data_IF_049429720053
#
_entry.id   IF_049429720053
#
_cell.length_a   1.000
_cell.length_b   1.000
_cell.length_c   1.000
_cell.angle_alpha   90.00
_cell.angle_beta   90.00
_cell.angle_gamma   90.00
#
_symmetry.space_group_name_H-M   'P 1'
#
loop_
_entity.id
_entity.type
_entity.pdbx_description
1 polymer ?
#
# COMPACT_ATOMS: atom_id res chain seq x y z
N UNK A 1 14.45 -40.14 25.27
CA UNK A 1 14.18 -39.10 26.69
C UNK A 1 12.55 -39.95 26.51
N UNK A 2 12.18 -40.48 27.62
CA UNK A 2 11.08 -40.80 27.83
C UNK A 2 10.21 -39.39 28.57
N UNK A 3 9.54 -38.11 27.96
CA UNK A 3 8.89 -37.43 28.83
C UNK A 3 7.83 -37.82 29.78
N UNK A 4 8.18 -37.04 30.84
CA UNK A 4 7.48 -36.90 32.05
C UNK A 4 6.17 -37.03 31.63
N UNK A 5 4.84 -38.34 32.20
CA UNK A 5 4.02 -38.36 31.98
C UNK A 5 2.99 -37.57 32.89
N UNK A 6 2.13 -36.70 32.15
CA UNK A 6 0.95 -35.86 32.52
C UNK A 6 0.04 -37.34 33.35
N UNK A 7 -0.15 -37.15 34.78
CA UNK A 7 -0.63 -37.94 35.31
C UNK A 7 -2.18 -37.88 35.15
N UNK A 8 -2.70 -39.16 34.27
CA UNK A 8 -4.14 -39.22 33.84
C UNK A 8 -4.86 -38.91 35.10
N UNK A 9 -6.14 -38.33 34.30
CA UNK A 9 -7.00 -37.32 35.28
C UNK A 9 -8.47 -38.37 35.49
N UNK A 10 -8.30 -39.52 34.28
CA UNK A 10 -9.55 -40.39 34.60
C UNK A 10 -8.87 -41.87 34.05
N UNK A 11 -9.18 -43.05 34.70
CA UNK A 11 -9.31 -44.34 34.33
C UNK A 11 -8.97 -44.47 33.07
N UNK A 12 -7.92 -45.13 32.24
CA UNK A 12 -8.20 -45.63 30.95
C UNK A 12 -8.79 -46.01 30.35
N UNK A 13 -9.42 -47.58 30.95
CA UNK A 13 -9.94 -48.39 30.52
C UNK A 13 -11.41 -47.88 30.44
N UNK A 14 -11.64 -47.10 31.54
CA UNK A 14 -12.93 -47.19 31.94
C UNK A 14 -13.86 -46.23 30.56
N UNK A 15 -15.52 -46.89 30.20
CA UNK A 15 -15.75 -46.04 29.12
C UNK A 15 -16.99 -45.23 29.86
N UNK A 16 -17.17 -43.85 29.47
CA UNK A 16 -17.95 -43.19 30.02
C UNK A 16 -19.37 -42.52 28.77
N UNK A 17 -20.38 -42.54 29.38
CA UNK A 17 -21.60 -42.15 28.11
C UNK A 17 -21.60 -40.62 28.81
N UNK A 18 -21.45 -40.13 27.54
CA UNK A 18 -21.73 -38.57 26.61
C UNK A 18 -23.15 -38.21 26.02
N UNK A 19 -24.52 -38.08 26.47
CA UNK A 19 -25.16 -37.24 25.53
C UNK A 19 -25.33 -36.28 24.87
N UNK A 20 -25.08 -35.94 23.92
CA UNK A 20 -25.36 -34.73 23.42
C UNK A 20 -26.08 -34.29 22.07
N UNK A 21 -27.15 -33.63 22.89
CA UNK A 21 -28.72 -33.68 22.31
C UNK A 21 -29.20 -35.17 22.29
N UNK A 22 -29.77 -35.65 21.14
CA UNK A 22 -29.96 -36.54 20.84
C UNK A 22 -29.84 -38.19 20.87
N UNK A 23 -28.32 -38.04 20.87
CA UNK A 23 -27.29 -38.70 20.36
C UNK A 23 -26.53 -39.34 21.52
N UNK A 24 -26.11 -40.40 21.72
CA UNK A 24 -24.83 -41.12 22.81
C UNK A 24 -23.80 -41.51 22.56
N UNK A 25 -22.64 -40.76 23.06
CA UNK A 25 -21.14 -41.27 22.92
C UNK A 25 -20.64 -42.26 23.58
N UNK A 26 -20.08 -42.90 23.29
CA UNK A 26 -19.53 -44.01 23.85
C UNK A 26 -17.48 -43.46 24.22
N UNK A 27 -16.92 -42.84 25.35
CA UNK A 27 -15.69 -42.71 25.10
C UNK A 27 -14.70 -43.57 25.99
N UNK A 28 -13.74 -43.52 26.14
CA UNK A 28 -12.95 -44.13 26.91
C UNK A 28 -12.00 -43.25 27.79
N UNK A 29 -11.77 -43.32 28.90
CA UNK A 29 -10.67 -42.39 29.42
C UNK A 29 -9.75 -41.96 29.08
N UNK A 30 -8.79 -42.99 27.94
CA UNK A 30 -7.80 -42.49 27.64
C UNK A 30 -8.07 -41.51 26.30
N UNK A 31 -9.05 -41.53 25.78
CA UNK A 31 -10.00 -40.31 24.58
C UNK A 31 -10.11 -39.41 25.57
N UNK A 32 -10.97 -38.91 26.51
CA UNK A 32 -11.07 -38.00 27.09
C UNK A 32 -10.08 -37.27 27.95
N UNK A 33 -8.98 -38.07 28.51
CA UNK A 33 -7.94 -37.56 28.69
C UNK A 33 -6.56 -37.15 27.79
N UNK A 34 -6.95 -37.38 26.42
CA UNK A 34 -6.03 -37.24 25.52
C UNK A 34 -5.88 -35.20 25.36
N UNK A 35 -7.00 -34.83 25.77
CA UNK A 35 -7.04 -33.22 25.68
C UNK A 35 -7.87 -32.74 27.17
N UNK A 36 -7.27 -33.05 28.07
CA UNK A 36 -7.20 -32.77 29.26
C UNK A 36 -6.63 -31.56 29.88
N UNK A 37 -6.79 -30.62 30.88
CA UNK A 37 -7.89 -30.90 31.49
C UNK A 37 -8.92 -30.11 30.62
N UNK A 38 -10.27 -31.19 30.63
CA UNK A 38 -11.66 -30.57 29.70
C UNK A 38 -12.69 -30.57 31.03
N UNK A 39 -13.75 -29.77 30.65
CA UNK A 39 -15.40 -30.08 30.71
C UNK A 39 -15.54 -31.29 30.89
N UNK A 40 -15.61 -32.45 30.03
CA UNK A 40 -15.40 -34.04 30.31
C UNK A 40 -14.62 -34.23 31.45
N UNK A 41 -13.41 -34.65 31.62
CA UNK A 41 -12.81 -34.85 33.18
C UNK A 41 -13.27 -33.72 34.14
N UNK A 42 -13.23 -32.90 33.87
CA UNK A 42 -13.62 -31.82 35.52
C UNK A 42 -15.17 -32.99 35.57
N UNK A 43 -15.98 -33.19 34.91
CA UNK A 43 -17.23 -33.63 35.08
C UNK A 43 -17.65 -35.24 35.86
N UNK A 44 -16.19 -36.01 35.51
CA UNK A 44 -16.25 -37.45 35.89
C UNK A 44 -14.87 -37.53 36.83
N UNK A 45 -14.25 -36.19 37.02
CA UNK A 45 -13.63 -36.68 38.13
C UNK A 45 -13.99 -37.11 39.32
N UNK A 46 -13.67 -37.98 40.32
CA UNK A 46 -14.39 -38.27 41.21
C UNK A 46 -15.66 -39.00 41.05
N UNK A 47 -16.09 -39.22 40.30
CA UNK A 47 -17.33 -40.72 39.79
C UNK A 47 -17.18 -41.19 38.51
N UNK A 48 -15.79 -41.82 38.72
CA UNK A 48 -15.10 -43.19 37.70
C UNK A 48 -15.67 -44.60 38.21
N UNK A 49 -16.20 -44.53 39.60
CA UNK A 49 -16.85 -45.70 39.82
C UNK A 49 -18.64 -45.57 39.43
N UNK A 50 -18.56 -45.12 38.98
CA UNK A 50 -20.33 -45.06 38.37
C UNK A 50 -20.19 -45.35 36.91
N UNK A 51 -20.11 -46.06 36.27
CA UNK A 51 -19.45 -46.00 34.90
C UNK A 51 -21.07 -46.12 34.21
N UNK A 52 -22.33 -46.46 35.26
CA UNK A 52 -23.83 -46.05 34.09
C UNK A 52 -23.90 -44.48 34.23
N UNK A 53 -23.30 -43.61 34.78
CA UNK A 53 -23.68 -42.32 35.02
C UNK A 53 -23.46 -41.70 33.28
N UNK A 54 -24.68 -41.07 32.86
CA UNK A 54 -24.85 -40.36 31.48
C UNK A 54 -24.73 -38.94 32.10
N UNK A 55 -23.56 -38.27 31.28
CA UNK A 55 -23.15 -36.76 30.98
C UNK A 55 -24.63 -36.40 29.70
N UNK A 56 -25.32 -35.31 30.23
CA UNK A 56 -26.03 -35.08 29.45
C UNK A 56 -25.91 -33.09 29.13
N UNK A 57 -24.92 -32.85 27.77
CA UNK A 57 -24.84 -31.67 27.24
C UNK A 57 -25.95 -31.43 26.24
N UNK A 58 -26.41 -29.99 25.92
CA UNK A 58 -27.70 -29.29 25.03
C UNK A 58 -27.02 -29.16 23.92
N UNK A 59 -26.15 -29.32 22.78
CA UNK A 59 -25.32 -29.24 22.00
C UNK A 59 -25.65 -29.83 20.89
N UNK A 60 -25.04 -29.61 19.60
CA UNK A 60 -25.23 -30.34 18.36
C UNK A 60 -24.24 -31.74 17.90
N UNK A 61 -24.58 -32.82 17.96
CA UNK A 61 -24.06 -34.24 17.98
C UNK A 61 -23.26 -34.26 16.75
N UNK A 62 -23.72 -33.69 15.53
CA UNK A 62 -22.90 -33.59 14.33
C UNK A 62 -21.44 -33.05 14.31
N UNK A 63 -21.43 -31.78 14.95
CA UNK A 63 -20.49 -30.68 15.97
C UNK A 63 -19.70 -31.71 16.50
N UNK A 64 -20.08 -32.63 17.81
CA UNK A 64 -19.33 -33.31 18.50
C UNK A 64 -18.62 -34.61 17.81
N UNK A 65 -19.34 -35.42 16.78
CA UNK A 65 -18.77 -36.29 16.22
C UNK A 65 -17.52 -36.16 15.76
N UNK A 66 -16.73 -34.72 15.52
CA UNK A 66 -15.32 -34.41 14.75
C UNK A 66 -14.65 -34.07 16.20
N UNK A 67 -15.04 -33.72 17.35
CA UNK A 67 -14.56 -33.60 18.77
C UNK A 67 -14.34 -34.83 19.14
N UNK A 68 -15.24 -35.59 18.92
CA UNK A 68 -15.00 -37.27 19.36
C UNK A 68 -13.84 -37.78 18.81
N UNK A 69 -13.62 -37.72 16.99
CA UNK A 69 -12.91 -37.85 16.39
C UNK A 69 -11.28 -37.44 17.09
N UNK A 70 -11.25 -36.29 17.40
CA UNK A 70 -10.32 -35.79 17.92
C UNK A 70 -9.81 -36.34 18.80
N UNK A 71 -10.71 -36.14 20.25
CA UNK A 71 -10.31 -36.74 21.51
C UNK A 71 -10.09 -38.50 21.22
N UNK A 72 -10.10 -39.23 20.24
CA UNK A 72 -9.69 -40.24 19.74
C UNK A 72 -7.92 -40.70 18.85
N UNK A 73 -7.73 -39.32 19.05
CA UNK A 73 -6.62 -39.10 18.30
C UNK A 73 -6.67 -38.82 16.79
N UNK A 74 -7.95 -39.10 16.01
CA UNK A 74 -7.81 -38.59 14.41
C UNK A 74 -7.50 -37.62 14.03
N UNK A 75 -7.07 -37.09 12.85
CA UNK A 75 -6.72 -35.97 12.27
C UNK A 75 -8.13 -35.59 11.52
N UNK A 76 -8.91 -34.27 12.21
CA UNK A 76 -9.74 -33.84 11.73
C UNK A 76 -9.76 -32.56 10.62
N UNK A 77 -10.76 -32.50 9.71
CA UNK A 77 -11.08 -31.83 8.65
C UNK A 77 -12.14 -30.93 8.61
N UNK A 78 -11.82 -29.24 8.28
CA UNK A 78 -12.84 -28.44 8.82
C UNK A 78 -13.27 -27.94 6.96
N UNK A 79 -14.51 -27.66 6.21
CA UNK A 79 -15.02 -27.94 5.13
C UNK A 79 -15.21 -26.60 4.47
N UNK A 80 -15.82 -26.24 5.88
CA UNK A 80 -16.43 -24.83 5.44
C UNK A 80 -16.12 -23.52 6.67
N UNK A 81 -16.81 -22.22 6.50
CA UNK A 81 -16.74 -21.58 7.60
C UNK A 81 -17.55 -21.52 8.93
N UNK A 82 -18.73 -22.34 8.19
CA UNK A 82 -19.66 -22.27 9.30
C UNK A 82 -19.60 -23.64 10.23
N UNK A 83 -19.06 -24.53 9.36
CA UNK A 83 -18.13 -25.87 10.46
C UNK A 83 -17.28 -25.37 11.44
N UNK A 84 -16.09 -24.43 10.86
CA UNK A 84 -15.04 -23.81 11.74
C UNK A 84 -15.66 -23.53 12.99
N UNK A 85 -16.27 -22.77 12.67
CA UNK A 85 -17.11 -21.20 13.75
C UNK A 85 -17.79 -21.93 15.04
N UNK A 86 -18.73 -23.37 14.53
CA UNK A 86 -19.37 -24.15 15.46
C UNK A 86 -18.12 -24.98 15.98
N UNK A 87 -17.11 -25.27 15.44
CA UNK A 87 -15.93 -26.29 15.85
C UNK A 87 -15.43 -25.67 16.75
N UNK A 88 -15.13 -24.08 17.01
CA UNK A 88 -14.25 -23.90 17.66
C UNK A 88 -15.03 -22.77 18.95
N UNK A 89 -16.44 -22.88 18.59
CA UNK A 89 -17.49 -22.65 19.88
C UNK A 89 -17.24 -23.87 20.89
N UNK A 90 -17.82 -24.73 20.27
CA UNK A 90 -17.44 -26.31 21.09
C UNK A 90 -15.99 -26.34 21.76
N UNK A 91 -15.36 -25.92 20.91
CA UNK A 91 -13.59 -26.53 21.53
C UNK A 91 -13.44 -25.46 22.60
N UNK A 92 -13.85 -24.49 22.46
CA UNK A 92 -14.24 -23.52 23.49
C UNK A 92 -14.86 -23.58 24.94
N UNK A 93 -16.07 -24.36 24.65
CA UNK A 93 -16.93 -24.64 25.52
C UNK A 93 -16.91 -25.91 26.21
N UNK A 94 -16.23 -27.33 25.78
CA UNK A 94 -15.73 -27.97 26.32
C UNK A 94 -14.13 -28.13 27.13
N UNK A 95 -13.73 -26.71 27.27
CA UNK A 95 -12.08 -26.70 27.25
C UNK A 95 -11.21 -28.01 26.83
N UNK A 96 -11.20 -27.68 25.29
CA UNK A 96 -9.98 -28.75 24.92
C UNK A 96 -9.22 -28.08 24.28
N UNK A 97 -7.89 -27.50 25.17
CA UNK A 97 -7.03 -26.65 24.27
C UNK A 97 -6.20 -27.24 23.14
N UNK A 98 -6.17 -28.31 23.08
CA UNK A 98 -5.54 -29.21 21.72
C UNK A 98 -6.10 -28.99 20.70
N UNK A 99 -7.59 -29.04 20.56
CA UNK A 99 -8.64 -28.64 19.52
C UNK A 99 -8.25 -27.45 19.22
N UNK A 100 -8.76 -26.37 20.46
CA UNK A 100 -8.40 -24.70 20.10
C UNK A 100 -7.21 -24.82 19.48
N UNK A 101 -6.04 -25.03 19.83
CA UNK A 101 -4.85 -24.48 19.34
C UNK A 101 -4.44 -25.09 17.81
N UNK A 102 -5.55 -26.73 17.79
CA UNK A 102 -5.16 -27.09 16.17
C UNK A 102 -5.91 -26.12 15.04
N UNK A 103 -7.28 -25.67 15.58
CA UNK A 103 -7.98 -24.72 15.25
C UNK A 103 -7.39 -23.03 14.45
N UNK A 104 -6.91 -22.85 15.47
CA UNK A 104 -5.68 -21.16 16.08
C UNK A 104 -5.02 -21.48 14.47
N UNK A 105 -4.19 -22.43 14.87
CA UNK A 105 -3.03 -22.81 14.05
C UNK A 105 -2.81 -23.22 12.79
N UNK A 106 -4.57 -23.89 12.39
CA UNK A 106 -4.99 -23.82 11.17
C UNK A 106 -3.92 -23.41 9.80
N UNK A 107 -3.73 -23.64 8.49
CA UNK A 107 -2.83 -23.50 7.52
C UNK A 107 -3.99 -22.58 6.90
N UNK A 108 -5.05 -22.41 7.25
CA UNK A 108 -6.38 -21.70 6.55
C UNK A 108 -6.74 -21.12 7.32
N UNK A 109 -7.57 -19.69 6.58
CA UNK A 109 -8.95 -18.91 6.89
C UNK A 109 -9.89 -19.69 6.26
N UNK A 110 -11.03 -19.46 6.80
CA UNK A 110 -12.58 -20.26 6.29
C UNK A 110 -13.24 -18.80 6.40
N UNK A 111 -13.73 -18.52 5.32
CA UNK A 111 -14.73 -17.22 5.23
C UNK A 111 -15.54 -17.64 3.85
N UNK A 112 -16.82 -16.89 4.37
CA UNK A 112 -18.10 -16.85 3.44
C UNK A 112 -17.83 -15.72 2.71
N UNK A 113 -18.06 -15.56 0.95
CA UNK A 113 -18.16 -14.14 0.75
C UNK A 113 -18.99 -14.19 -0.32
N UNK A 114 -20.32 -13.11 0.05
CA UNK A 114 -21.55 -13.36 -0.28
C UNK A 114 -22.33 -14.53 -1.51
N UNK A 115 -22.13 -15.41 -0.18
CA UNK A 115 -22.65 -17.27 -0.32
C UNK A 115 -22.05 -18.23 -0.75
N UNK A 116 -20.67 -17.75 -1.36
CA UNK A 116 -19.28 -18.69 -1.64
C UNK A 116 -18.76 -19.28 -0.36
N UNK A 117 -18.41 -20.22 -0.03
CA UNK A 117 -17.42 -20.78 1.30
C UNK A 117 -16.01 -20.44 0.81
N UNK A 118 -14.96 -20.01 1.17
CA UNK A 118 -13.74 -20.28 0.42
C UNK A 118 -12.60 -20.87 1.79
N UNK A 119 -11.53 -21.81 1.39
CA UNK A 119 -10.62 -21.78 2.48
C UNK A 119 -9.27 -21.11 1.89
N UNK A 120 -8.34 -20.79 2.37
CA UNK A 120 -7.62 -19.80 1.99
C UNK A 120 -6.56 -20.23 2.48
N UNK A 121 -5.44 -20.88 1.96
CA UNK A 121 -4.47 -21.04 2.75
C UNK A 121 -3.26 -19.86 3.05
N UNK A 122 -3.39 -19.85 4.41
CA UNK A 122 -2.35 -18.42 4.92
C UNK A 122 -1.32 -18.53 4.44
N UNK A 123 -0.46 -19.72 3.92
CA UNK A 123 0.85 -19.27 3.28
C UNK A 123 0.52 -18.17 1.83
N UNK A 124 -0.42 -17.99 1.17
CA UNK A 124 -0.56 -17.31 -0.20
C UNK A 124 -0.36 -15.76 0.22
N UNK A 125 -0.33 -15.54 1.45
CA UNK A 125 -0.14 -14.17 1.80
C UNK A 125 1.37 -13.89 2.80
N UNK A 126 2.26 -15.26 2.34
CA UNK A 126 3.54 -14.89 2.91
C UNK A 126 4.20 -13.57 2.51
N UNK A 127 3.84 -12.68 1.12
CA UNK A 127 4.68 -11.92 0.50
C UNK A 127 4.39 -10.74 1.49
N UNK A 128 5.69 -9.86 1.60
CA UNK A 128 5.93 -9.21 2.02
C UNK A 128 4.76 -7.68 1.92
N UNK A 129 3.74 -7.45 2.87
CA UNK A 129 2.72 -6.32 2.24
C UNK A 129 1.54 -7.03 2.28
N UNK A 130 1.09 -8.40 2.06
CA UNK A 130 -0.11 -8.98 1.85
C UNK A 130 -0.56 -9.85 3.19
N UNK A 131 0.62 -9.70 3.99
CA UNK A 131 0.37 -9.53 5.74
C UNK A 131 1.01 -9.26 6.61
N UNK A 132 0.44 -8.65 7.41
CA UNK A 132 -0.84 -9.29 7.96
C UNK A 132 -2.11 -8.23 7.15
N UNK A 133 -3.12 -8.93 6.87
CA UNK A 133 -4.22 -8.61 6.20
C UNK A 133 -5.73 -8.48 6.46
N UNK A 134 -6.90 -8.59 5.97
CA UNK A 134 -8.03 -8.76 6.65
C UNK A 134 -8.32 -9.91 7.50
N UNK A 135 -7.92 -10.99 6.86
CA UNK A 135 -8.32 -12.16 7.23
C UNK A 135 -7.22 -12.49 8.50
N UNK A 136 -6.65 -11.86 8.71
CA UNK A 136 -5.61 -12.28 9.39
C UNK A 136 -5.88 -11.38 10.74
N UNK A 137 -6.45 -10.22 10.65
CA UNK A 137 -7.14 -8.88 11.55
C UNK A 137 -8.41 -9.99 12.15
N UNK A 138 -9.58 -10.31 11.12
CA UNK A 138 -10.70 -10.44 11.92
C UNK A 138 -10.24 -11.51 12.86
N UNK A 139 -9.39 -12.82 12.51
CA UNK A 139 -9.18 -14.06 12.73
C UNK A 139 -8.84 -13.45 14.66
N UNK A 140 -7.77 -13.37 14.58
CA UNK A 140 -6.83 -12.59 16.01
C UNK A 140 -8.33 -11.74 16.74
N UNK A 141 -9.20 -10.77 15.96
CA UNK A 141 -10.36 -10.52 16.89
C UNK A 141 -11.06 -11.18 17.59
N UNK A 142 -11.25 -12.57 16.18
CA UNK A 142 -12.32 -13.25 17.13
C UNK A 142 -11.58 -14.51 18.13
N UNK A 143 -10.56 -14.46 17.96
CA UNK A 143 -9.67 -15.41 19.22
C UNK A 143 -9.66 -14.26 20.20
N UNK A 144 -9.35 -13.22 20.45
CA UNK A 144 -9.34 -12.70 21.86
C UNK A 144 -10.61 -12.30 22.35
N UNK A 145 -11.78 -11.95 21.36
CA UNK A 145 -12.99 -11.60 22.08
C UNK A 145 -13.67 -13.08 22.42
N UNK A 146 -13.06 -14.29 22.41
CA UNK A 146 -14.04 -15.02 22.83
C UNK A 146 -13.13 -15.89 23.80
N UNK A 147 -11.96 -15.71 23.86
CA UNK A 147 -11.01 -15.90 25.07
C UNK A 147 -11.43 -15.25 26.46
N UNK A 148 -11.33 -13.87 25.99
CA UNK A 148 -12.14 -12.44 27.36
C UNK A 148 -13.79 -12.98 27.20
N UNK A 149 -14.30 -13.30 26.59
CA UNK A 149 -16.19 -13.50 26.89
C UNK A 149 -16.17 -14.83 27.29
N UNK A 150 -14.82 -15.92 26.92
CA UNK A 150 -14.90 -17.40 28.11
C UNK A 150 -15.03 -17.35 29.87
N UNK A 151 -14.17 -16.56 29.57
CA UNK A 151 -13.29 -15.55 31.18
C UNK A 151 -15.09 -15.55 31.60
N UNK A 152 -15.86 -14.73 31.44
CA UNK A 152 -16.84 -14.17 31.66
C UNK A 152 -18.35 -15.16 31.61
N UNK A 153 -18.36 -16.03 30.43
CA UNK A 153 -19.36 -16.60 30.56
C UNK A 153 -19.58 -18.05 31.30
N UNK A 154 -18.50 -18.34 32.14
CA UNK A 154 -18.15 -19.61 33.02
C UNK A 154 -19.50 -18.88 34.43
N UNK A 155 -19.71 -17.97 34.23
CA UNK A 155 -20.44 -17.36 35.51
C UNK A 155 -22.21 -17.43 34.52
N UNK A 156 -22.49 -17.50 32.92
CA UNK A 156 -23.60 -17.48 32.41
C UNK A 156 -24.71 -18.60 32.02
N UNK A 157 -23.59 -19.82 31.83
CA UNK A 157 -24.07 -20.96 31.55
C UNK A 157 -24.08 -21.11 29.99
N UNK A 158 -24.42 -20.55 29.22
CA UNK A 158 -25.05 -20.34 27.68
C UNK A 158 -23.60 -19.66 26.98
N UNK A 159 -23.11 -20.36 26.11
CA UNK A 159 -22.39 -20.10 25.48
C UNK A 159 -23.00 -19.57 23.72
N UNK A 160 -22.78 -18.01 23.32
CA UNK A 160 -23.47 -17.76 22.00
C UNK A 160 -22.33 -18.42 21.28
N UNK A 161 -22.82 -18.66 19.62
CA UNK A 161 -22.37 -19.14 19.21
C UNK A 161 -21.68 -18.96 18.09
N UNK A 162 -20.54 -18.42 17.38
CA UNK A 162 -20.06 -17.57 16.57
C UNK A 162 -20.55 -17.71 15.73
N UNK A 163 -20.88 -16.51 15.14
CA UNK A 163 -21.36 -16.48 13.75
C UNK A 163 -20.42 -16.70 12.25
N UNK A 164 -20.86 -17.63 11.30
CA UNK A 164 -19.53 -17.14 10.70
C UNK A 164 -19.03 -16.38 9.93
N UNK A 165 -18.01 -15.91 9.72
CA UNK A 165 -17.51 -15.01 9.25
C UNK A 165 -18.05 -14.56 7.72
N UNK A 166 -18.24 -13.63 7.39
CA UNK A 166 -19.33 -13.84 6.03
C UNK A 166 -18.88 -12.28 5.59
N UNK A 167 -18.17 -12.18 4.45
CA UNK A 167 -17.99 -10.82 3.78
C UNK A 167 -18.58 -10.46 2.50
N UNK A 168 -19.12 -8.87 2.72
CA UNK A 168 -20.60 -8.94 1.67
C UNK A 168 -19.40 -8.12 0.44
N UNK A 169 -18.32 -9.01 -0.10
CA UNK A 169 -17.92 -8.50 -1.50
C UNK A 169 -17.84 -9.48 -2.77
N UNK A 170 -17.93 -9.18 -3.70
CA UNK A 170 -18.26 -10.14 -4.85
C UNK A 170 -16.76 -11.55 -5.26
N UNK A 171 -17.85 -12.96 -5.20
CA UNK A 171 -16.79 -13.99 -4.89
C UNK A 171 -16.19 -13.94 -6.09
N UNK A 172 -16.61 -13.49 -7.26
CA UNK A 172 -15.90 -13.77 -9.06
C UNK A 172 -14.67 -13.17 -8.51
N UNK A 173 -14.54 -11.53 -8.29
CA UNK A 173 -13.50 -10.91 -7.90
C UNK A 173 -12.26 -11.21 -7.12
N UNK A 174 -13.16 -11.70 -5.81
CA UNK A 174 -11.73 -12.49 -5.07
C UNK A 174 -11.19 -14.04 -5.63
N UNK A 175 -11.79 -14.53 -6.78
CA UNK A 175 -11.43 -15.82 -6.97
C UNK A 175 -10.06 -15.67 -7.85
N UNK A 176 -10.58 -14.09 -8.73
CA UNK A 176 -8.96 -13.55 -9.80
C UNK A 176 -7.86 -13.03 -8.40
N UNK A 177 -8.06 -12.34 -7.46
CA UNK A 177 -7.54 -12.20 -6.06
C UNK A 177 -5.87 -13.51 -5.77
N UNK A 178 -7.44 -14.69 -5.16
CA UNK A 178 -6.75 -15.49 -5.40
C UNK A 178 -5.73 -16.83 -6.18
N UNK A 179 -6.15 -16.20 -7.84
CA UNK A 179 -5.49 -16.99 -8.59
C UNK A 179 -4.24 -15.88 -9.14
N UNK A 180 -4.56 -14.00 -8.73
CA UNK A 180 -3.14 -13.76 -8.53
C UNK A 180 -2.31 -14.10 -7.79
N UNK A 181 -2.64 -13.92 -6.49
CA UNK A 181 -1.87 -14.74 -5.15
C UNK A 181 -0.82 -15.92 -5.81
N UNK A 182 -1.42 -17.14 -6.36
CA UNK A 182 -0.65 -18.13 -6.37
C UNK A 182 0.52 -17.64 -7.81
N UNK A 183 0.27 -16.44 -8.44
CA UNK A 183 0.80 -16.69 -9.11
C UNK A 183 0.47 -16.42 -10.75
N UNK A 184 -0.76 -17.10 -11.13
CA UNK A 184 -1.51 -16.70 -12.25
C UNK A 184 -1.42 -15.39 -12.95
N UNK A 185 -1.75 -15.35 -13.94
CA UNK A 185 -1.76 -14.01 -15.20
C UNK A 185 -2.92 -14.69 -15.53
N UNK A 186 -4.21 -13.51 -15.42
CA UNK A 186 -5.39 -12.82 -15.75
C UNK A 186 -5.30 -11.91 -16.76
N UNK A 187 -6.03 -11.76 -18.01
CA UNK A 187 -6.40 -11.37 -19.15
C UNK A 187 -7.14 -10.58 -18.60
N UNK A 188 -7.04 -9.27 -18.43
CA UNK A 188 -7.90 -7.83 -17.68
C UNK A 188 -7.89 -7.07 -18.65
N UNK A 189 -8.95 -6.15 -18.64
CA UNK A 189 -9.10 -4.57 -18.94
C UNK A 189 -8.72 -3.59 -18.09
N UNK A 190 -8.96 -2.18 -18.61
CA UNK A 190 -8.36 -1.17 -17.10
C UNK A 190 -9.47 -1.26 -16.02
N UNK A 191 -10.57 -1.25 -16.69
CA UNK A 191 -11.91 -1.28 -15.72
C UNK A 191 -11.92 -2.19 -15.05
N UNK A 192 -11.37 -3.78 -15.27
CA UNK A 192 -11.49 -5.27 -14.21
C UNK A 192 -10.61 -4.59 -13.30
N UNK A 193 -9.06 -3.98 -13.71
CA UNK A 193 -7.68 -4.27 -12.74
C UNK A 193 -8.28 -2.76 -11.87
N UNK A 194 -9.38 -1.69 -12.27
CA UNK A 194 -9.47 -0.98 -11.10
C UNK A 194 -10.24 -1.40 -9.76
N UNK A 195 -11.12 -2.27 -10.53
CA UNK A 195 -11.99 -2.86 -9.55
C UNK A 195 -11.41 -4.41 -8.46
N UNK A 196 -10.13 -4.55 -8.92
CA UNK A 196 -9.32 -5.02 -8.35
C UNK A 196 -8.79 -4.63 -7.43
N UNK A 197 -7.93 -3.75 -7.84
CA UNK A 197 -7.27 -2.52 -6.81
C UNK A 197 -8.08 -2.26 -5.56
N UNK A 198 -9.72 -2.35 -6.10
CA UNK A 198 -10.15 -1.40 -4.46
C UNK A 198 -10.57 -3.20 -4.09
N UNK A 199 -11.16 -4.20 -4.66
CA UNK A 199 -10.77 -5.15 -3.51
C UNK A 199 -9.42 -5.65 -2.86
N UNK A 200 -8.09 -5.32 -3.82
CA UNK A 200 -7.07 -5.02 -2.65
C UNK A 200 -6.71 -4.46 -1.83
N UNK A 201 -7.33 -3.18 -1.73
CA UNK A 201 -7.68 -2.37 -0.68
C UNK A 201 -8.35 -3.18 0.44
N UNK A 202 -9.31 -3.37 0.18
CA UNK A 202 -10.69 -3.54 1.00
C UNK A 202 -9.76 -5.15 1.69
N UNK A 203 -9.11 -6.34 1.59
CA UNK A 203 -8.53 -6.94 1.99
C UNK A 203 -7.25 -6.97 2.76
N UNK A 204 -6.48 -5.45 2.46
CA UNK A 204 -5.53 -5.22 2.68
C UNK A 204 -4.10 -5.71 2.17
N UNK A 205 -4.37 -6.17 0.98
CA UNK A 205 -3.45 -7.44 0.04
C UNK A 205 -2.51 -5.84 -0.88
N UNK A 206 -1.60 -5.58 -0.06
CA UNK A 206 -0.57 -4.35 -0.19
C UNK A 206 0.15 -4.35 -1.34
N UNK A 207 0.71 -5.91 -1.50
CA UNK A 207 1.61 -6.36 -2.24
C UNK A 207 0.95 -6.26 -3.62
N UNK A 208 0.01 -7.08 -3.20
CA UNK A 208 -0.73 -7.61 -5.12
C UNK A 208 -1.21 -6.13 -5.21
N UNK A 209 -1.81 -4.92 -4.95
CA UNK A 209 -2.12 -3.62 -4.67
C UNK A 209 -0.86 -2.86 -6.22
N UNK A 210 -0.13 -3.05 -5.93
CA UNK A 210 1.30 -2.63 -6.16
C UNK A 210 1.43 -2.96 -7.64
N UNK A 211 1.35 -4.87 -7.65
CA UNK A 211 1.80 -5.67 -8.74
C UNK A 211 0.86 -5.05 -9.69
N UNK A 212 -0.59 -5.05 -9.19
CA UNK A 212 -1.98 -4.23 -9.90
C UNK A 212 -1.72 -2.74 -10.92
N UNK A 213 -1.11 -1.94 -10.04
CA UNK A 213 -0.74 -0.98 -10.40
C UNK A 213 0.07 -0.46 -11.56
N UNK A 214 -0.29 0.11 -12.58
CA UNK A 214 0.29 0.54 -14.08
C UNK A 214 1.37 0.82 -13.77
N UNK A 215 2.41 0.38 -14.06
CA UNK A 215 3.84 0.99 -13.63
C UNK A 215 4.72 0.40 -15.02
N UNK A 216 6.04 1.16 -15.78
CA UNK A 216 6.81 1.42 -16.46
C UNK A 216 8.53 1.59 -15.94
N UNK A 217 9.44 0.77 -15.97
CA UNK A 217 10.40 1.53 -15.80
C UNK A 217 11.55 0.91 -17.19
N UNK A 218 12.06 1.99 -17.36
CA UNK A 218 13.45 2.49 -18.11
C UNK A 218 14.28 2.92 -17.90
N UNK A 219 15.25 2.85 -18.99
CA UNK A 219 16.96 3.05 -18.51
C UNK A 219 16.97 4.28 -19.60
N UNK A 220 17.65 5.56 -18.62
CA UNK A 220 17.92 6.70 -19.08
C UNK A 220 19.35 6.58 -19.31
N UNK A 221 19.86 6.60 -20.43
CA UNK A 221 21.40 6.60 -20.73
C UNK A 221 22.15 7.90 -20.52
N UNK A 222 21.28 8.88 -20.61
CA UNK A 222 21.93 10.31 -20.10
C UNK A 222 22.77 10.88 -18.55
N UNK A 223 21.54 9.86 -17.71
CA UNK A 223 21.83 9.78 -16.01
C UNK A 223 22.54 8.38 -15.86
N UNK A 224 22.81 7.27 -16.78
CA UNK A 224 23.51 5.70 -16.55
C UNK A 224 21.88 5.58 -15.57
N UNK A 225 21.07 5.98 -15.09
CA UNK A 225 20.02 5.21 -14.06
C UNK A 225 18.61 4.94 -14.97
N UNK A 226 17.81 3.62 -13.98
CA UNK A 226 17.00 3.73 -14.09
C UNK A 226 15.37 4.98 -13.47
N UNK A 227 14.52 4.87 -14.64
CA UNK A 227 13.57 5.76 -14.01
C UNK A 227 12.47 5.03 -14.08
N UNK A 228 11.37 5.34 -12.82
CA UNK A 228 9.92 4.46 -13.04
C UNK A 228 8.70 5.99 -13.00
N UNK A 229 7.65 4.86 -14.11
CA UNK A 229 6.88 6.14 -14.58
C UNK A 229 5.73 5.60 -13.74
N UNK A 230 4.35 6.24 -13.09
CA UNK A 230 3.70 5.76 -12.19
C UNK A 230 2.88 7.05 -12.75
N UNK A 231 1.53 6.89 -12.34
CA UNK A 231 0.62 8.10 -12.13
C UNK A 231 0.28 8.70 -10.90
N UNK A 232 0.20 9.57 -10.60
CA UNK A 232 0.09 10.46 -9.08
C UNK A 232 -0.69 9.90 -8.35
N UNK A 233 -1.49 9.47 -8.93
CA UNK A 233 -2.65 9.01 -8.11
C UNK A 233 -2.68 7.42 -7.62
N UNK A 234 -1.35 6.79 -7.75
CA UNK A 234 -0.88 6.10 -7.45
C UNK A 234 -0.03 5.64 -6.61
N UNK A 235 0.86 7.04 -6.45
CA UNK A 235 1.95 6.85 -5.35
C UNK A 235 1.82 6.90 -3.87
N UNK A 236 2.64 6.86 -3.21
CA UNK A 236 2.32 6.51 -1.76
C UNK A 236 3.67 7.64 -1.09
N UNK A 237 3.39 8.50 -0.08
CA UNK A 237 4.14 9.50 0.49
C UNK A 237 5.50 8.38 1.27
N UNK A 238 5.35 6.99 1.71
CA UNK A 238 6.01 6.16 1.70
C UNK A 238 7.17 5.62 1.17
N UNK A 239 6.90 5.44 -0.14
CA UNK A 239 7.67 5.30 -1.46
C UNK A 239 8.49 6.29 -1.83
N UNK A 240 8.32 7.97 -1.05
CA UNK A 240 8.95 9.35 -1.73
C UNK A 240 10.32 9.25 -0.82
N UNK A 241 11.50 8.95 -1.40
CA UNK A 241 12.85 9.15 -0.93
C UNK A 241 13.64 10.77 -1.39
N UNK A 242 14.38 11.60 -0.51
CA UNK A 242 15.11 12.49 -1.33
C UNK A 242 16.19 12.58 -0.24
N UNK A 243 17.23 11.81 -0.97
CA UNK A 243 18.89 11.39 -0.38
C UNK A 243 18.94 12.75 0.12
N UNK A 244 18.75 13.36 1.49
CA UNK A 244 19.51 14.48 2.09
C UNK A 244 20.48 14.71 1.95
N UNK A 245 20.56 16.39 1.61
CA UNK A 245 21.88 16.86 1.75
C UNK A 245 22.68 16.95 2.59
N UNK A 246 23.54 15.86 2.39
CA UNK A 246 24.38 15.79 3.36
C UNK A 246 25.07 16.99 3.87
N UNK A 247 24.71 17.54 4.93
CA UNK A 247 25.36 18.98 5.28
C UNK A 247 27.25 18.17 5.34
N UNK A 248 28.13 18.00 5.10
CA UNK A 248 29.42 17.20 5.54
C UNK A 248 30.02 18.37 6.94
N UNK A 249 29.32 18.20 7.85
CA UNK A 249 30.28 18.69 8.84
C UNK A 249 31.86 18.20 8.70
N UNK A 250 32.25 18.51 8.00
CA UNK A 250 34.33 17.94 8.31
C UNK A 250 34.74 18.68 9.80
N UNK A 251 34.21 17.82 11.00
CA UNK A 251 35.15 17.99 11.67
C UNK A 251 36.33 16.84 11.69
N UNK A 252 37.10 17.78 11.13
CA UNK A 252 38.95 17.92 11.40
C UNK A 252 39.44 17.76 12.46
N UNK A 253 39.44 16.75 13.69
CA UNK A 253 40.17 17.10 14.19
C UNK A 253 41.97 15.87 14.58
N UNK A 254 42.62 16.84 13.78
CA UNK A 254 43.91 16.33 13.97
C UNK A 254 44.31 16.00 14.98
N UNK A 255 45.07 14.42 15.70
CA UNK A 255 46.20 14.40 16.95
C UNK A 255 46.58 13.39 16.53
N UNK A 256 47.63 13.11 15.85
CA UNK A 256 48.77 12.18 16.04
C UNK A 256 49.65 12.98 17.62
N UNK A 257 50.96 11.86 17.63
CA UNK A 257 51.33 10.69 17.37
C UNK A 257 51.45 9.42 18.88
N UNK A 258 52.06 8.17 18.10
CA UNK A 258 53.10 7.92 17.85
C UNK A 258 52.52 6.13 17.96
N UNK A 259 53.17 5.33 16.80
CA UNK A 259 54.21 4.72 16.99
C UNK A 259 54.60 3.65 15.43
N UNK A 260 55.62 3.77 14.92
CA UNK A 260 56.48 2.79 14.27
C UNK A 260 55.87 1.41 13.95
N UNK A 261 55.50 0.56 13.08
CA UNK A 261 56.77 -0.19 12.62
C UNK A 261 56.63 -0.56 11.03
N UNK A 262 57.92 -0.52 10.87
CA UNK A 262 58.40 -1.12 8.51
C UNK A 262 58.00 -2.65 8.17
N UNK A 263 57.64 -2.54 7.36
CA UNK A 263 58.20 -4.04 6.31
C UNK A 263 56.93 -4.32 5.64
N UNK A 264 56.60 -5.13 4.32
CA UNK A 264 57.28 -4.87 3.09
C UNK A 264 56.45 -5.09 1.80
N UNK A 265 56.42 -4.41 0.90
CA UNK A 265 56.17 -4.69 -0.45
C UNK A 265 55.16 -5.60 -1.03
N UNK A 266 54.28 -4.80 -1.64
CA UNK A 266 53.53 -5.57 -2.88
C UNK A 266 53.42 -4.30 -3.95
N UNK A 267 53.30 -5.29 -5.52
CA UNK A 267 53.34 -4.92 -6.50
C UNK A 267 52.64 -3.98 -7.16
N UNK A 268 53.32 -2.71 -8.29
CA UNK A 268 52.36 -2.63 -9.35
C UNK A 268 51.17 -2.35 -9.40
N UNK A 269 51.16 -0.63 -9.85
CA UNK A 269 50.18 -0.46 -10.85
C UNK A 269 50.11 1.36 -11.30
N UNK A 270 50.44 1.30 -12.81
CA UNK A 270 50.81 2.61 -13.23
C UNK A 270 49.65 3.77 -12.90
N UNK A 271 50.40 5.02 -12.24
CA UNK A 271 49.21 6.24 -11.86
C UNK A 271 48.97 7.14 -13.00
N UNK A 272 48.13 7.49 -14.12
CA UNK A 272 48.41 8.16 -14.88
C UNK A 272 47.67 9.67 -14.62
N UNK A 273 48.06 10.58 -13.59
CA UNK A 273 47.34 11.54 -13.13
C UNK A 273 46.61 12.50 -14.21
N UNK A 274 45.33 12.10 -13.14
CA UNK A 274 43.82 12.83 -13.37
C UNK A 274 43.74 14.31 -12.59
N UNK A 275 43.66 15.42 -13.85
CA UNK A 275 44.24 16.85 -13.04
C UNK A 275 42.73 16.79 -12.23
N UNK A 276 43.37 17.43 -10.63
CA UNK A 276 41.89 18.00 -9.97
C UNK A 276 41.32 19.45 -10.78
N UNK A 277 39.90 18.84 -11.53
CA UNK A 277 39.02 20.10 -10.98
C UNK A 277 38.61 19.71 -10.06
N UNK A 278 38.17 21.47 -9.81
CA UNK A 278 37.25 22.17 -8.47
C UNK A 278 36.14 21.39 -8.02
N UNK A 279 35.63 20.18 -7.42
CA UNK A 279 34.72 19.41 -7.24
C UNK A 279 33.47 20.97 -6.29
N UNK A 280 33.80 21.67 -6.01
CA UNK A 280 32.90 22.29 -5.00
C UNK A 280 31.83 23.55 -5.43
N UNK A 281 32.39 23.70 -7.24
CA UNK A 281 31.29 24.75 -7.66
C UNK A 281 30.68 24.13 -8.54
N UNK A 282 30.65 22.97 -9.07
CA UNK A 282 29.67 21.90 -9.72
C UNK A 282 28.59 21.25 -8.96
N UNK A 283 28.48 21.14 -7.40
CA UNK A 283 27.61 20.42 -6.72
C UNK A 283 26.61 21.50 -6.28
N UNK A 284 27.07 22.85 -6.48
CA UNK A 284 26.32 24.20 -6.12
C UNK A 284 24.76 23.87 -7.42
N UNK A 285 25.08 23.07 -8.70
CA UNK A 285 23.80 23.64 -9.63
C UNK A 285 23.09 22.55 -10.07
N UNK A 286 23.26 21.51 -9.25
CA UNK A 286 22.93 19.94 -9.34
C UNK A 286 21.47 19.75 -8.92
N UNK A 287 20.49 19.96 -9.99
CA UNK A 287 19.08 19.63 -9.07
C UNK A 287 19.14 18.02 -8.87
N UNK A 288 18.90 17.86 -7.47
CA UNK A 288 18.55 16.20 -6.54
C UNK A 288 16.72 15.85 -7.40
N UNK A 289 17.27 14.80 -8.39
CA UNK A 289 15.53 14.69 -8.36
C UNK A 289 15.22 13.62 -7.48
N UNK A 290 13.71 13.58 -7.45
CA UNK A 290 12.99 12.80 -6.28
C UNK A 290 13.31 11.57 -6.68
N UNK A 291 13.86 10.30 -5.68
CA UNK A 291 13.52 8.66 -6.38
C UNK A 291 12.57 8.49 -5.77
N UNK A 292 11.63 7.34 -6.10
CA UNK A 292 10.88 6.55 -5.92
C UNK A 292 11.38 4.74 -6.03
N UNK A 293 10.68 4.26 -4.77
CA UNK A 293 10.45 3.15 -4.35
C UNK A 293 8.88 2.37 -4.19
N UNK A 294 8.12 1.28 -4.46
CA UNK A 294 7.04 0.56 -4.20
C UNK A 294 7.22 -0.03 -2.66
N UNK A 295 6.72 0.36 -1.58
CA UNK A 295 7.56 -0.32 -0.51
C UNK A 295 7.39 -1.56 0.00
N UNK A 296 6.38 -2.45 -1.47
CA UNK A 296 6.24 -3.77 -1.00
C UNK A 296 6.71 -4.83 -2.11
N UNK A 297 7.05 -3.96 -3.05
CA UNK A 297 7.42 -4.53 -4.37
C UNK A 297 8.72 -4.60 -4.78
N UNK A 298 9.44 -3.72 -4.92
CA UNK A 298 10.82 -2.62 -5.51
C UNK A 298 11.77 -3.37 -3.74
N UNK A 299 13.25 -3.72 -4.90
CA UNK A 299 13.98 -3.73 -4.05
C UNK A 299 14.51 -2.70 -4.05
N UNK A 300 15.06 -1.49 -5.04
CA UNK A 300 15.77 -0.76 -5.35
C UNK A 300 15.39 0.60 -6.22
N UNK A 301 15.51 2.16 -5.09
CA UNK A 301 14.71 3.00 -5.47
C UNK A 301 15.13 3.75 -7.09
N UNK A 302 14.45 4.20 -7.60
CA UNK A 302 14.50 4.81 -8.97
C UNK A 302 14.20 6.34 -9.47
N UNK A 303 14.75 6.96 -10.20
CA UNK A 303 14.31 8.16 -10.30
C UNK A 303 13.05 8.35 -10.56
N UNK A 304 12.22 9.08 -10.24
CA UNK A 304 10.61 9.62 -10.48
C UNK A 304 10.19 9.99 -11.67
N UNK A 305 9.45 9.64 -12.44
CA UNK A 305 8.68 10.17 -13.70
C UNK A 305 7.16 10.00 -12.94
N UNK A 306 6.39 11.36 -12.65
CA UNK A 306 4.65 11.31 -11.99
C UNK A 306 3.91 11.70 -13.06
N UNK A 307 2.81 10.79 -13.48
CA UNK A 307 1.86 11.42 -14.71
C UNK A 307 0.88 11.89 -14.38
N UNK A 308 0.43 12.87 -14.33
CA UNK A 308 -0.84 13.59 -14.00
C UNK A 308 -2.29 13.69 -15.25
N UNK A 309 -2.91 12.95 -15.34
CA UNK A 309 -4.11 12.64 -16.14
C UNK A 309 -5.68 13.08 -15.63
N UNK A 310 -5.12 14.07 -15.31
CA UNK A 310 -6.72 15.25 -14.88
C UNK A 310 -6.54 16.54 -15.74
N UNK A 311 -7.46 16.87 -15.72
CA UNK A 311 -8.06 18.68 -16.13
C UNK A 311 -7.50 19.81 -15.39
N UNK A 312 -7.13 19.08 -13.89
CA UNK A 312 -7.07 20.27 -12.60
C UNK A 312 -5.44 20.52 -12.43
N UNK A 313 -4.72 20.70 -13.95
CA UNK A 313 -3.49 21.25 -14.25
C UNK A 313 -3.15 22.03 -15.14
N UNK A 314 -2.81 23.50 -15.27
CA UNK A 314 -2.13 24.05 -16.32
C UNK A 314 -0.87 24.38 -15.88
N UNK A 315 -0.37 25.06 -17.20
CA UNK A 315 0.96 25.92 -18.07
C UNK A 315 0.46 27.17 -17.51
N UNK A 316 1.33 28.49 -17.25
CA UNK A 316 1.63 29.27 -16.93
C UNK A 316 2.73 29.94 -17.46
N UNK A 317 2.70 30.16 -19.10
CA UNK A 317 4.11 31.15 -19.74
C UNK A 317 3.98 32.73 -19.09
N UNK A 318 5.03 33.34 -18.29
CA UNK A 318 5.03 34.16 -18.12
C UNK A 318 6.07 34.84 -19.12
N UNK A 319 5.87 35.85 -20.33
CA UNK A 319 6.44 35.95 -21.87
C UNK A 319 7.67 37.26 -21.11
N UNK A 320 6.94 38.26 -20.00
CA UNK A 320 7.51 39.48 -19.72
C UNK A 320 9.27 38.77 -18.62
N UNK A 321 8.88 38.14 -17.54
CA UNK A 321 9.81 37.48 -17.31
C UNK A 321 10.36 36.10 -17.36
N UNK A 322 10.04 35.71 -18.37
CA UNK A 322 10.81 34.49 -19.16
C UNK A 322 10.54 33.32 -18.38
N UNK A 323 9.53 32.76 -17.75
CA UNK A 323 9.71 32.06 -17.01
C UNK A 323 8.43 31.32 -16.43
N UNK A 324 8.08 29.81 -16.69
CA UNK A 324 6.81 29.09 -16.31
C UNK A 324 6.80 28.54 -15.00
N UNK A 325 5.37 27.86 -15.11
CA UNK A 325 5.06 27.64 -13.96
C UNK A 325 3.83 26.51 -14.53
N UNK A 326 3.86 25.00 -13.56
CA UNK A 326 2.99 24.16 -13.41
C UNK A 326 2.02 24.52 -12.25
N UNK A 327 0.89 24.65 -12.37
CA UNK A 327 -0.36 24.87 -11.94
C UNK A 327 -1.11 24.25 -11.49
N UNK A 328 -1.56 23.31 -10.20
CA UNK A 328 -1.89 22.63 -9.77
C UNK A 328 -3.19 22.90 -9.15
N UNK A 329 -4.67 22.22 -9.06
CA UNK A 329 -6.07 22.68 -8.39
C UNK A 329 -6.59 21.13 -7.55
N UNK A 330 -7.42 21.71 -6.93
CA UNK A 330 -8.84 20.69 -6.93
C UNK A 330 -8.08 19.85 -5.97
N UNK A 331 -8.08 18.34 -6.47
CA UNK A 331 -7.94 17.20 -5.64
C UNK A 331 -6.35 16.54 -6.00
N UNK A 332 -6.00 16.83 -7.40
CA UNK A 332 -4.44 16.61 -7.78
C UNK A 332 -3.86 17.75 -7.37
N UNK A 333 -3.90 18.79 -6.84
CA UNK A 333 -3.07 19.64 -5.81
C UNK A 333 -2.92 19.11 -4.20
N UNK A 334 -4.14 18.43 -3.87
CA UNK A 334 -3.95 17.49 -2.64
C UNK A 334 -2.99 16.30 -2.32
N UNK A 335 -3.47 15.85 -3.49
CA UNK A 335 -2.74 14.69 -3.66
C UNK A 335 -0.98 14.95 -3.58
N UNK A 336 -0.97 15.69 -4.58
CA UNK A 336 0.77 16.19 -4.58
C UNK A 336 1.32 16.30 -3.45
N UNK A 337 0.13 17.14 -2.76
CA UNK A 337 0.58 17.75 -1.29
C UNK A 337 1.28 16.75 -0.21
N UNK A 338 -0.09 15.45 -0.28
CA UNK A 338 -0.02 14.20 0.46
C UNK A 338 1.33 13.26 -0.01
N UNK A 339 1.58 12.76 -1.53
CA UNK A 339 2.77 12.49 -1.82
C UNK A 339 3.87 13.04 -1.67
N UNK A 340 3.98 13.80 -1.92
CA UNK A 340 5.20 14.59 -1.73
C UNK A 340 6.15 15.80 -0.39
N UNK A 341 5.14 16.18 0.01
CA UNK A 341 4.88 17.50 0.86
C UNK A 341 5.85 17.12 2.30
N UNK A 342 5.36 15.56 2.88
CA UNK A 342 6.48 15.06 3.89
C UNK A 342 8.22 14.60 3.54
N UNK A 343 8.12 14.87 1.88
CA UNK A 343 9.59 14.43 1.96
C UNK A 343 10.01 15.84 1.74
N UNK A 344 9.37 17.01 0.83
CA UNK A 344 10.39 18.45 0.63
C UNK A 344 10.25 19.23 1.99
N UNK A 345 9.17 19.01 3.14
CA UNK A 345 9.16 19.39 4.37
C UNK A 345 10.77 18.99 5.14
N UNK A 346 10.86 17.69 5.10
CA UNK A 346 12.27 17.28 5.87
C UNK A 346 13.30 17.94 4.84
N UNK A 347 13.32 18.19 3.76
CA UNK A 347 14.51 18.49 3.00
C UNK A 347 14.79 19.89 3.31
N UNK A 348 13.35 20.85 4.32
CA UNK A 348 13.75 22.25 4.26
C UNK A 348 12.92 23.01 2.88
N UNK A 349 12.25 22.43 2.14
CA UNK A 349 11.35 23.18 1.04
C UNK A 349 9.86 23.08 1.23
N UNK A 350 9.29 23.57 2.03
CA UNK A 350 7.69 23.56 2.75
C UNK A 350 7.14 24.16 1.17
N UNK A 351 6.06 23.37 1.17
CA UNK A 351 5.27 23.87 -0.21
C UNK A 351 4.34 24.79 -0.11
N UNK A 352 4.12 25.52 1.11
CA UNK A 352 3.45 26.96 1.74
C UNK A 352 4.00 28.15 0.28
N UNK A 353 5.34 27.42 0.58
CA UNK A 353 6.36 29.07 -0.61
C UNK A 353 5.42 29.01 -1.91
N UNK A 354 5.06 28.25 -2.30
CA UNK A 354 4.16 27.55 -3.46
C UNK A 354 2.99 27.96 -3.24
N UNK A 355 2.21 28.20 -3.07
CA UNK A 355 1.11 28.08 -2.83
C UNK A 355 0.53 29.49 -2.59
N UNK A 356 -0.69 29.71 -3.47
CA UNK A 356 -1.52 31.40 -3.82
C UNK A 356 -2.80 31.25 -3.57
N UNK A 357 -3.07 32.18 -3.01
CA UNK A 357 -4.92 32.32 -3.14
C UNK A 357 -5.15 33.28 -4.47
N UNK A 358 -5.91 32.82 -5.37
CA UNK A 358 -5.86 33.89 -6.31
C UNK A 358 -7.56 33.94 -6.55
N UNK A 359 -8.21 35.56 -6.85
CA UNK A 359 -9.30 35.79 -6.24
C UNK A 359 -9.87 35.67 -7.72
N UNK A 360 -10.46 34.01 -7.83
CA UNK A 360 -11.42 34.18 -9.31
C UNK A 360 -12.68 34.87 -9.28
N UNK A 361 -13.43 34.48 -7.61
CA UNK A 361 -14.70 35.01 -7.83
C UNK A 361 -15.25 35.65 -6.09
N UNK A 362 -16.04 36.27 -5.71
CA UNK A 362 -16.44 37.04 -4.23
C UNK A 362 -16.83 36.11 -3.62
N UNK A 363 -16.82 34.71 -3.98
CA UNK A 363 -17.29 33.44 -2.70
C UNK A 363 -16.77 32.29 -2.76
N UNK A 364 -15.35 32.15 -3.28
CA UNK A 364 -14.49 30.99 -2.65
C UNK A 364 -13.38 31.52 -3.47
N UNK A 365 -11.92 31.63 -2.72
CA UNK A 365 -10.72 32.43 -3.68
C UNK A 365 -10.03 30.34 -3.11
N UNK A 366 -10.29 30.18 -4.97
CA UNK A 366 -9.34 28.73 -4.86
C UNK A 366 -8.03 28.68 -4.49
N UNK A 367 -6.89 27.90 -3.52
CA UNK A 367 -6.24 27.71 -3.00
C UNK A 367 -5.10 27.04 -4.50
N UNK A 368 -4.40 27.52 -5.59
CA UNK A 368 -3.53 26.94 -6.01
C UNK A 368 -2.13 26.55 -5.70
N UNK A 369 -1.59 25.29 -6.36
CA UNK A 369 0.05 25.17 -6.09
C UNK A 369 0.52 25.83 -7.52
N UNK A 370 1.63 26.41 -6.98
CA UNK A 370 2.30 26.97 -8.66
C UNK A 370 3.99 26.41 -8.55
N UNK A 371 4.22 25.73 -9.58
CA UNK A 371 5.73 25.34 -9.08
C UNK A 371 6.16 25.43 -10.26
N UNK A 372 7.80 26.62 -10.11
CA UNK A 372 8.42 26.43 -11.08
C UNK A 372 8.96 25.57 -12.27
N UNK A 373 8.37 25.49 -13.02
CA UNK A 373 8.59 24.58 -14.32
C UNK A 373 9.84 24.73 -15.53
N UNK A 374 10.76 23.87 -15.81
CA UNK A 374 10.91 23.59 -17.09
C UNK A 374 10.84 22.71 -18.22
N UNK A 375 10.64 23.45 -19.28
CA UNK A 375 10.21 22.77 -20.53
C UNK A 375 11.44 22.32 -21.72
N UNK A 376 13.07 22.33 -21.57
CA UNK A 376 13.85 22.76 -22.39
C UNK A 376 13.79 21.25 -23.18
N UNK A 377 13.37 20.34 -22.48
CA UNK A 377 13.60 18.88 -22.70
C UNK A 377 11.90 17.96 -22.71
N UNK A 378 11.04 18.59 -23.06
CA UNK A 378 9.47 17.98 -22.52
C UNK A 378 9.19 18.06 -24.45
N UNK A 379 8.66 16.81 -24.89
CA UNK A 379 7.80 16.43 -25.53
C UNK A 379 6.17 17.30 -25.46
N UNK A 380 6.26 18.00 -26.58
CA UNK A 380 4.88 18.87 -26.23
C UNK A 380 3.88 18.67 -27.13
N UNK A 381 2.50 18.19 -27.05
CA UNK A 381 1.60 18.38 -27.90
C UNK A 381 0.47 19.29 -27.99
N UNK A 382 0.68 20.02 -28.30
CA UNK A 382 -0.43 21.17 -28.70
C UNK A 382 -2.15 20.93 -29.39
N UNK A 383 -3.28 20.68 -28.89
CA UNK A 383 -4.47 20.14 -29.84
C UNK A 383 -3.58 19.13 -30.67
N UNK A 384 -3.47 18.39 -29.75
CA UNK A 384 -2.92 17.03 -31.01
C UNK A 384 -1.78 17.01 -31.75
N UNK A 385 -1.16 18.11 -32.03
CA UNK A 385 -0.06 18.37 -32.79
C UNK A 385 0.90 18.50 -32.29
N UNK A 386 2.37 17.76 -32.92
CA UNK A 386 3.51 17.36 -32.27
C UNK A 386 4.28 19.23 -32.36
N UNK A 387 4.34 19.92 -30.95
CA UNK A 387 5.56 21.09 -31.40
C UNK A 387 6.42 21.13 -30.49
N UNK A 388 7.27 21.00 -31.56
CA UNK A 388 8.57 20.84 -30.85
C UNK A 388 9.67 21.42 -30.35
N UNK A 389 9.17 22.52 -29.86
CA UNK A 389 9.37 23.19 -28.56
C UNK A 389 8.67 24.53 -28.11
N UNK A 390 8.82 24.46 -26.67
CA UNK A 390 7.66 25.75 -26.01
C UNK A 390 7.99 27.08 -26.82
N UNK A 391 8.91 27.31 -27.50
CA UNK A 391 9.31 28.72 -28.28
C UNK A 391 8.56 28.27 -29.31
N UNK A 392 8.29 27.84 -30.31
CA UNK A 392 6.90 27.56 -31.48
C UNK A 392 5.68 27.72 -30.62
N UNK A 393 5.10 27.55 -29.61
CA UNK A 393 3.89 27.38 -28.74
C UNK A 393 3.79 28.75 -28.89
N UNK A 394 5.19 29.75 -28.27
CA UNK A 394 4.94 31.23 -27.91
C UNK A 394 4.64 32.01 -29.38
N UNK A 395 5.82 31.65 -30.27
CA UNK A 395 5.56 31.95 -31.93
C UNK A 395 4.39 32.01 -32.98
N UNK A 396 3.63 30.91 -32.49
CA UNK A 396 2.60 30.49 -33.33
C UNK A 396 1.32 31.12 -32.89
N UNK A 397 1.20 31.19 -31.74
CA UNK A 397 -0.07 31.62 -30.95
C UNK A 397 0.44 33.36 -31.35
N UNK A 398 1.53 34.14 -31.64
CA UNK A 398 1.66 35.54 -32.14
C UNK A 398 1.08 35.67 -33.28
N UNK A 399 1.33 34.81 -34.33
CA UNK A 399 0.77 34.45 -35.58
C UNK A 399 -0.91 35.23 -36.34
N UNK A 400 -1.57 33.86 -35.39
CA UNK A 400 -2.66 33.98 -35.93
C UNK A 400 -3.33 35.53 -35.14
N UNK A 401 -3.38 35.99 -36.26
CA UNK A 401 -5.09 37.22 -36.26
C UNK A 401 -4.36 38.56 -36.62
N UNK A 402 -5.01 39.40 -37.51
CA UNK A 402 -4.41 40.69 -37.76
C UNK A 402 -4.56 41.93 -36.70
N UNK A 403 -4.15 41.48 -35.88
CA UNK A 403 -4.74 42.30 -34.55
C UNK A 403 -3.14 43.29 -33.88
N UNK A 404 -3.19 44.40 -33.67
CA UNK A 404 -2.00 45.12 -32.84
C UNK A 404 -0.98 44.53 -32.25
N UNK A 405 0.03 44.38 -31.87
CA UNK A 405 1.03 43.45 -31.11
C UNK A 405 1.31 44.04 -29.72
N UNK A 406 0.42 44.95 -29.63
CA UNK A 406 0.20 45.63 -27.94
C UNK A 406 -1.12 45.36 -27.61
N UNK A 407 -2.05 44.91 -28.42
CA UNK A 407 -3.31 44.21 -27.75
C UNK A 407 -3.28 42.44 -27.68
N UNK A 408 -2.61 42.18 -27.78
CA UNK A 408 -2.03 39.89 -28.33
C UNK A 408 -1.71 39.70 -27.47
N UNK A 409 -1.71 39.69 -26.14
CA UNK A 409 -1.43 39.14 -25.01
C UNK A 409 -2.47 39.10 -23.97
N UNK A 410 -2.63 37.73 -24.01
CA UNK A 410 -3.77 37.31 -22.56
C UNK A 410 -2.65 37.86 -21.14
N UNK A 411 -3.55 38.37 -20.14
CA UNK A 411 -2.60 38.66 -19.31
C UNK A 411 -3.11 37.58 -17.84
N UNK A 412 -1.80 37.16 -17.29
CA UNK A 412 -2.66 36.06 -16.49
C UNK A 412 -1.62 36.50 -15.30
N UNK A 413 -1.69 36.31 -14.39
CA UNK A 413 -1.35 36.02 -13.28
C UNK A 413 0.26 36.09 -13.08
N UNK A 414 0.81 36.59 -12.19
CA UNK A 414 1.99 36.54 -12.23
C UNK A 414 2.56 35.50 -10.93
N UNK A 415 3.29 34.38 -11.25
CA UNK A 415 2.92 33.45 -10.44
C UNK A 415 4.92 33.50 -10.04
N UNK A 416 5.46 34.51 -10.25
CA UNK A 416 6.89 34.66 -9.92
C UNK A 416 6.71 35.15 -7.87
N UNK A 417 6.16 36.33 -8.06
CA UNK A 417 6.49 36.64 -6.58
C UNK A 417 4.64 36.36 -5.46
N UNK A 418 4.74 35.53 -4.82
CA UNK A 418 3.34 34.71 -4.57
C UNK A 418 3.02 35.99 -3.17
N UNK A 419 3.39 36.38 -2.77
CA UNK A 419 3.31 37.76 -1.99
C UNK A 419 2.17 38.48 -2.30
N UNK A 420 2.36 38.83 -4.01
CA UNK A 420 2.25 39.66 -4.57
C UNK A 420 1.77 39.84 -5.86
N UNK A 421 -0.31 39.95 -5.96
CA UNK A 421 -0.65 39.54 -7.11
C UNK A 421 -1.05 41.17 -7.88
N UNK A 422 -0.19 40.34 -9.40
CA UNK A 422 0.32 41.22 -10.34
C UNK A 422 -0.13 40.86 -11.50
N UNK A 423 -0.58 41.20 -12.84
CA UNK A 423 -0.70 40.70 -13.96
C UNK A 423 0.39 40.90 -14.89
N UNK A 424 1.03 39.64 -15.41
CA UNK A 424 1.86 39.69 -16.56
C UNK A 424 1.04 39.40 -17.99
N UNK A 425 1.99 39.85 -19.18
CA UNK A 425 2.28 39.12 -20.57
C UNK A 425 2.61 37.83 -20.50
N UNK A 426 1.44 36.93 -20.60
CA UNK A 426 1.65 35.71 -20.79
C UNK A 426 0.64 34.44 -21.63
N UNK A 427 1.09 33.24 -21.70
CA UNK A 427 -0.03 32.42 -22.34
C UNK A 427 -0.42 31.29 -21.13
N UNK A 428 -1.70 31.24 -20.70
CA UNK A 428 -2.09 29.78 -20.68
C UNK A 428 -2.50 28.65 -21.12
N UNK A 429 -2.28 27.67 -21.04
CA UNK A 429 -2.72 26.29 -21.45
C UNK A 429 -2.62 25.51 -20.57
N UNK A 430 -3.98 24.87 -20.81
CA UNK A 430 -4.77 23.51 -19.65
C UNK A 430 -3.74 22.26 -20.36
N UNK A 431 -3.89 21.20 -19.79
CA UNK A 431 -3.02 20.02 -19.75
C UNK A 431 -4.21 19.14 -19.59
N UNK A 432 -3.86 18.22 -20.29
CA UNK A 432 -4.67 16.99 -20.19
C UNK A 432 -3.86 15.77 -19.63
N UNK A 433 -3.16 15.58 -19.96
CA UNK A 433 -1.96 14.73 -20.22
C UNK A 433 -0.50 14.79 -19.51
N UNK A 434 0.36 14.42 -18.71
CA UNK A 434 1.75 15.20 -18.09
C UNK A 434 2.11 13.98 -17.45
N UNK A 435 3.47 14.26 -17.82
CA UNK A 435 4.55 13.58 -17.51
C UNK A 435 6.07 14.24 -16.41
N UNK A 436 6.85 14.17 -15.64
CA UNK A 436 7.26 15.04 -14.62
C UNK A 436 7.98 14.73 -13.80
N UNK A 437 9.52 14.97 -13.86
CA UNK A 437 10.29 15.06 -12.77
C UNK A 437 10.50 15.84 -11.42
N UNK A 438 10.63 15.41 -10.35
CA UNK A 438 10.37 16.55 -9.15
C UNK A 438 12.02 16.93 -8.84
N UNK A 439 12.62 18.24 -8.96
CA UNK A 439 13.85 18.39 -8.80
C UNK A 439 13.63 19.53 -7.62
N UNK A 440 15.15 19.07 -6.80
CA UNK A 440 15.02 20.12 -5.54
C UNK A 440 16.75 20.16 -5.45
N UNK A 441 16.69 21.52 -5.25
CA UNK A 441 18.34 22.23 -5.28
C UNK A 441 18.06 22.88 -3.82
N UNK A 442 18.80 23.16 -2.60
CA UNK A 442 18.62 23.94 -1.25
C UNK A 442 17.92 24.35 -1.33
N UNK A 443 17.12 25.26 -1.42
CA UNK A 443 15.88 25.79 -0.87
C UNK A 443 14.56 25.74 -2.05
N UNK A 444 14.95 25.24 -3.08
CA UNK A 444 14.33 25.17 -3.96
C UNK A 444 13.66 24.45 -5.03
N UNK A 445 12.40 24.30 -5.15
CA UNK A 445 11.47 23.33 -6.46
C UNK A 445 11.44 23.40 -7.57
N UNK A 446 12.10 22.37 -8.68
CA UNK A 446 11.60 23.03 -10.01
C UNK A 446 10.82 21.22 -10.07
N UNK A 447 10.02 21.65 -11.34
CA UNK A 447 9.40 20.78 -12.01
C UNK A 447 9.82 20.46 -13.82
N UNK A 448 10.33 19.38 -13.53
CA UNK A 448 11.00 18.91 -15.35
C UNK A 448 10.03 18.35 -15.86
N UNK A 449 9.27 18.82 -16.95
CA UNK A 449 8.65 18.23 -18.36
C UNK A 449 9.07 17.57 -18.98
N UNK A 450 8.95 16.09 -18.68
CA UNK A 450 9.06 14.99 -19.68
C UNK A 450 8.23 15.26 -21.12
N UNK A 451 6.76 15.19 -20.96
CA UNK A 451 5.96 15.08 -22.14
C UNK A 451 4.48 15.74 -21.51
N UNK A 452 4.16 16.81 -22.14
CA UNK A 452 2.77 17.47 -21.92
C UNK A 452 1.99 16.74 -23.34
N UNK A 453 0.74 16.90 -22.90
CA UNK A 453 -0.32 17.66 -24.08
C UNK A 453 -1.42 18.19 -23.08
N UNK A 454 -1.26 19.28 -23.97
CA UNK A 454 -1.99 20.54 -24.04
C UNK A 454 -2.85 21.16 -24.94
N UNK A 455 -4.05 21.80 -24.22
CA UNK A 455 -5.31 22.79 -24.74
C UNK A 455 -4.88 24.26 -25.16
N UNK A 456 -4.72 24.89 -26.00
CA UNK A 456 -4.46 26.49 -25.85
C UNK A 456 -5.70 27.12 -25.27
N UNK A 457 -7.04 26.58 -25.63
CA UNK A 457 -7.91 27.42 -24.78
C UNK A 457 -9.14 26.31 -24.49
N UNK A 458 -10.48 26.32 -23.94
CA UNK A 458 -11.70 25.78 -23.97
C UNK A 458 -12.27 25.39 -25.11
N UNK A 459 -12.14 26.03 -26.34
CA UNK A 459 -12.42 25.80 -27.49
C UNK A 459 -12.18 24.19 -27.80
N UNK A 460 -10.36 24.46 -28.21
CA UNK A 460 -10.08 23.21 -28.58
C UNK A 460 -10.78 21.95 -27.35
N UNK A 461 -10.29 22.12 -26.49
CA UNK A 461 -10.98 21.01 -25.29
C UNK A 461 -12.11 20.72 -25.62
N UNK A 462 -12.73 21.28 -26.40
CA UNK A 462 -14.54 21.14 -26.03
C UNK A 462 -14.72 20.27 -27.74
N UNK A 463 -13.74 20.48 -28.67
CA UNK A 463 -13.86 19.62 -29.73
C UNK A 463 -13.33 17.93 -29.28
N UNK A 464 -12.43 17.74 -28.51
CA UNK A 464 -11.82 16.41 -28.33
C UNK A 464 -12.96 15.54 -27.62
N UNK A 465 -13.97 16.40 -27.13
CA UNK A 465 -15.53 15.93 -26.17
C UNK A 465 -15.89 14.66 -27.21
N UNK A 466 -16.36 13.96 -27.40
CA UNK A 466 -17.54 12.57 -27.86
C UNK A 466 -18.88 12.73 -26.87
N UNK A 467 -19.94 12.69 -27.54
CA UNK A 467 -21.35 12.17 -26.93
C UNK A 467 -20.81 10.51 -26.96
N UNK A 468 -21.90 9.98 -25.47
CA UNK A 468 -21.14 8.63 -24.92
C UNK A 468 -22.20 8.01 -26.19
#
# INVERSE_FOLDING_TARGET
MLEEGTQDLLPVDNIYNIQIGTQTFKISGLSLNSDAPSFFTDYFIGKADKADQVMFVDRSANVFEKIYLHLQGYAIRVDNEMEYSLLFSDAVYYHLPKLLNFLIESDSFFTNISGESFRIPKNLFSRKGDSPNYFHMTSIVDNINYKNYYERSVAERRPLIIPAHFVSRSPEYFKDLLSLLTGASIKMNDERRESLIKECRYYMLLNLEQRLIKSKIIFNPLTNCEDIILNLSDLKKNGVELDAIQTSKVNSESTTPTTENEHDRCSDERSLKRARLNKNAETEKLWHIIEYKRPYLDDDKRSLIFQINTSETSIYINLDKKVIHLVMVGETKKQFEQVFGPALDKAGVPLTDYKMRVPFSKFKTPEILALPACFTMCKLLVNDSDCPCISTLITDLGKNQDIPWDKKRERIVDLTNMNELSCSNGLRVSCNKSLWKLGVNKDKLIVLGVRAQVYSNNKEFCKSIDFL
#
